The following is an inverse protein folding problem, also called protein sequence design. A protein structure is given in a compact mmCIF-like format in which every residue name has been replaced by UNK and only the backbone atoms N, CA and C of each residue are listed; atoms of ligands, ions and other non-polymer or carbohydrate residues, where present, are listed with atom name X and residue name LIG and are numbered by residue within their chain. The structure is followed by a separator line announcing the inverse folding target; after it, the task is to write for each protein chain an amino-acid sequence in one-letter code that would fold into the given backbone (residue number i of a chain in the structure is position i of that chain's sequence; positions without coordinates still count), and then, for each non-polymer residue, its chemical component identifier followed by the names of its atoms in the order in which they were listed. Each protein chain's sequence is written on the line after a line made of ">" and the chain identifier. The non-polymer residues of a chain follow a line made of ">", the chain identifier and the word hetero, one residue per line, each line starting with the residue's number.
data_IF_210076717395
#
_entry.id   IF_210076717395
#
_cell.length_a   1.000
_cell.length_b   1.000
_cell.length_c   1.000
_cell.angle_alpha   90.00
_cell.angle_beta   90.00
_cell.angle_gamma   90.00
#
_symmetry.space_group_name_H-M   'P 1'
#
loop_
_entity.id
_entity.type
_entity.pdbx_description
1 polymer ?
#
# COMPACT_ATOMS: atom_id res chain seq x y z
N UNK A 1 -14.81 6.85 1.18
CA UNK A 1 -15.24 4.94 0.74
C UNK A 1 -16.78 4.48 0.69
N UNK A 2 -17.74 5.21 1.39
CA UNK A 2 -18.92 4.84 1.20
C UNK A 2 -19.87 4.72 -0.05
N UNK A 3 -19.09 5.30 -1.02
CA UNK A 3 -19.85 5.47 -2.54
C UNK A 3 -19.44 4.24 -3.33
N UNK A 4 -18.02 3.91 -2.87
CA UNK A 4 -17.76 2.47 -3.69
C UNK A 4 -17.96 1.22 -3.16
N UNK A 5 -18.73 0.93 -2.00
CA UNK A 5 -19.46 -0.13 -1.06
C UNK A 5 -21.36 -0.42 -2.01
N UNK A 6 -21.45 -0.05 -2.89
CA UNK A 6 -22.81 -0.01 -3.54
C UNK A 6 -22.62 -1.27 -4.42
N UNK A 7 -23.12 -2.16 -4.31
CA UNK A 7 -23.42 -3.38 -4.38
C UNK A 7 -23.95 -3.93 -5.87
N UNK A 8 -23.90 -4.07 -6.50
CA UNK A 8 -25.20 -4.60 -7.76
C UNK A 8 -26.12 -5.82 -7.29
N UNK A 9 -26.87 -5.85 -7.53
CA UNK A 9 -27.92 -8.02 -6.88
C UNK A 9 -26.98 -8.67 -7.29
N UNK A 10 -25.73 -8.75 -7.81
CA UNK A 10 -24.99 -10.02 -8.12
C UNK A 10 -23.73 -9.76 -7.08
N UNK A 11 -23.79 -8.56 -5.80
CA UNK A 11 -22.52 -8.68 -5.14
C UNK A 11 -21.27 -8.21 -6.21
N UNK A 12 -21.57 -7.33 -7.41
CA UNK A 12 -20.72 -7.02 -8.49
C UNK A 12 -20.60 -5.27 -7.80
N UNK A 13 -19.09 -5.48 -7.58
CA UNK A 13 -18.80 -3.63 -6.89
C UNK A 13 -18.34 -2.76 -8.85
N UNK A 14 -19.68 -2.38 -9.37
CA UNK A 14 -19.81 -1.52 -10.47
C UNK A 14 -19.51 -0.71 -10.19
N UNK A 15 -19.34 -0.06 -9.49
CA UNK A 15 -18.55 1.82 -9.58
C UNK A 15 -16.96 1.27 -9.56
N UNK A 16 -16.67 0.68 -8.85
CA UNK A 16 -15.56 0.23 -8.56
C UNK A 16 -14.79 -0.32 -10.28
N UNK A 17 -15.72 -0.89 -10.91
CA UNK A 17 -15.33 -1.74 -12.20
C UNK A 17 -15.05 -0.55 -13.00
N UNK A 18 -16.55 1.07 -13.51
CA UNK A 18 -15.86 1.87 -14.08
C UNK A 18 -15.13 2.66 -13.76
N UNK A 19 -14.49 2.63 -12.84
CA UNK A 19 -13.23 3.36 -12.02
C UNK A 19 -12.10 2.91 -12.59
N UNK A 20 -11.82 1.59 -12.60
CA UNK A 20 -10.65 1.09 -12.97
C UNK A 20 -10.55 0.75 -14.31
N UNK A 21 -11.72 1.04 -15.23
CA UNK A 21 -12.08 0.98 -16.37
C UNK A 21 -10.99 2.29 -17.03
N UNK A 22 -11.89 3.40 -16.29
CA UNK A 22 -11.24 4.86 -16.55
C UNK A 22 -10.00 4.74 -16.42
N UNK A 23 -9.38 4.59 -14.98
CA UNK A 23 -7.78 4.01 -15.23
C UNK A 23 -6.65 3.82 -15.97
N UNK A 24 -7.05 2.63 -16.49
CA UNK A 24 -6.92 1.65 -17.47
C UNK A 24 -6.60 2.26 -18.71
N UNK A 25 -7.98 3.10 -19.11
CA UNK A 25 -7.85 3.71 -20.24
C UNK A 25 -6.90 4.64 -20.35
N UNK A 26 -6.63 5.56 -19.80
CA UNK A 26 -6.03 6.56 -19.52
C UNK A 26 -4.68 6.29 -19.39
N UNK A 27 -4.42 4.97 -18.88
CA UNK A 27 -3.12 4.45 -19.10
C UNK A 27 -2.70 3.99 -20.39
N UNK A 28 -3.77 3.62 -20.91
CA UNK A 28 -3.58 2.79 -22.88
C UNK A 28 -3.12 3.78 -23.25
N UNK A 29 -3.84 5.38 -23.13
CA UNK A 29 -4.15 6.03 -23.95
C UNK A 29 -2.60 7.28 -24.17
N UNK A 30 -1.87 7.34 -23.02
CA UNK A 30 -0.57 7.87 -22.94
C UNK A 30 0.58 6.78 -24.04
N UNK A 31 0.06 5.91 -24.24
CA UNK A 31 1.12 5.28 -25.00
C UNK A 31 2.67 5.10 -25.00
N UNK A 32 3.07 5.46 -23.47
CA UNK A 32 4.11 5.28 -23.10
C UNK A 32 4.54 4.31 -21.87
N UNK A 33 4.42 2.88 -22.56
CA UNK A 33 4.58 1.74 -21.99
C UNK A 33 6.04 1.53 -21.15
N UNK A 34 6.87 1.99 -21.02
CA UNK A 34 7.91 2.27 -20.05
C UNK A 34 8.13 3.18 -19.29
N UNK A 35 7.00 3.87 -19.31
CA UNK A 35 6.67 5.17 -17.73
C UNK A 35 5.96 4.57 -16.82
N UNK A 36 4.98 3.16 -17.55
CA UNK A 36 3.53 3.05 -17.16
C UNK A 36 4.17 1.95 -16.23
N UNK A 37 4.85 1.09 -16.83
CA UNK A 37 5.71 0.14 -16.21
C UNK A 37 6.23 0.61 -15.12
N UNK A 38 7.44 1.60 -14.73
CA UNK A 38 8.03 2.09 -13.59
C UNK A 38 6.57 2.65 -12.77
N UNK A 39 6.08 2.98 -12.98
CA UNK A 39 4.86 3.74 -11.70
C UNK A 39 4.38 2.54 -11.36
N UNK A 40 3.75 1.59 -12.39
CA UNK A 40 3.40 0.33 -11.39
C UNK A 40 4.44 -0.65 -10.45
N UNK A 41 5.66 -0.63 -10.83
CA UNK A 41 6.74 -1.21 -10.19
C UNK A 41 6.95 -0.61 -8.87
N UNK A 42 7.02 0.40 -8.92
CA UNK A 42 6.74 1.71 -7.81
C UNK A 42 5.16 0.96 -6.87
N UNK A 43 4.47 1.10 -7.41
CA UNK A 43 2.79 0.97 -6.52
C UNK A 43 3.08 -0.19 -5.64
N UNK A 44 3.82 -0.97 -6.25
CA UNK A 44 4.12 -2.61 -5.89
C UNK A 44 5.25 -3.03 -4.67
N UNK A 45 6.33 -2.14 -5.40
CA UNK A 45 7.59 -2.47 -4.21
C UNK A 45 7.35 -1.65 -3.37
N UNK A 46 6.67 -0.50 -3.45
CA UNK A 46 6.01 0.12 -2.19
C UNK A 46 4.82 -1.03 -1.00
N UNK A 47 4.12 -1.32 -1.67
CA UNK A 47 3.15 -2.15 -0.93
C UNK A 47 4.03 -3.81 -0.25
N UNK A 48 4.81 -4.20 -1.01
CA UNK A 48 6.07 -5.19 0.02
C UNK A 48 6.88 -4.77 0.67
N UNK A 49 7.51 -3.46 0.45
CA UNK A 49 8.13 -2.69 1.67
C UNK A 49 7.12 -2.40 2.91
N UNK A 50 5.89 -2.03 2.56
CA UNK A 50 4.89 -2.05 3.89
C UNK A 50 4.75 -2.81 4.40
N UNK A 51 4.40 -4.05 4.01
CA UNK A 51 3.66 -5.63 4.35
C UNK A 51 4.84 -6.36 4.94
N UNK A 52 6.44 -6.24 4.51
CA UNK A 52 7.55 -6.70 5.30
C UNK A 52 7.98 -5.59 6.90
N UNK A 53 7.65 -4.35 6.61
CA UNK A 53 8.10 -3.41 7.91
C UNK A 53 7.00 -3.65 8.92
N UNK A 54 5.60 -4.00 8.44
CA UNK A 54 4.25 -4.42 9.51
C UNK A 54 4.52 -5.93 10.06
N UNK A 55 5.42 -6.71 9.09
CA UNK A 55 5.96 -7.93 9.98
C UNK A 55 7.02 -8.22 10.80
N UNK A 56 7.93 -6.96 10.38
CA UNK A 56 8.83 -6.89 11.18
C UNK A 56 8.58 -5.86 12.87
N UNK A 57 7.47 -5.23 12.04
CA UNK A 57 6.79 -4.16 13.44
C UNK A 57 6.09 -5.34 14.77
N UNK A 58 5.48 -6.14 13.87
CA UNK A 58 4.32 -6.84 14.87
C UNK A 58 5.48 -7.85 15.71
N UNK A 59 6.72 -8.35 14.95
CA UNK A 59 7.67 -9.53 15.44
C UNK A 59 8.47 -8.76 16.41
N UNK A 60 8.98 -7.69 16.41
CA UNK A 60 9.98 -6.73 17.56
C UNK A 60 8.99 -6.15 19.02
N UNK A 61 7.86 -5.80 18.03
CA UNK A 61 7.04 -5.27 19.49
C UNK A 61 6.26 -5.85 19.70
N UNK A 62 5.99 -7.27 19.44
CA UNK A 62 5.57 -8.53 20.09
C UNK A 62 3.80 -8.21 20.29
N UNK A 63 3.31 -7.63 19.39
CA UNK A 63 1.93 -7.36 19.28
C UNK A 63 1.29 -8.49 19.57
N UNK A 64 0.00 -8.41 20.47
CA UNK A 64 -0.65 -9.37 21.03
C UNK A 64 -1.62 -10.36 20.86
N UNK A 65 -1.57 -10.18 19.20
CA UNK A 65 -2.22 -11.18 18.18
C UNK A 65 -1.60 -11.05 17.13
N UNK A 66 -0.07 -11.11 17.04
CA UNK A 66 0.98 -11.74 16.42
C UNK A 66 1.72 -12.73 16.42
N UNK A 67 1.10 -14.40 15.90
CA UNK A 67 1.50 -15.95 15.81
C UNK A 67 2.02 -15.97 14.58
N UNK A 68 3.10 -16.08 13.88
CA UNK A 68 3.48 -16.56 12.72
C UNK A 68 3.76 -18.28 13.15
N UNK A 69 3.03 -19.26 12.37
CA UNK A 69 3.13 -20.20 12.60
C UNK A 69 4.20 -20.84 11.62
N UNK A 70 4.62 -20.37 9.99
CA UNK A 70 5.00 -20.96 9.44
C UNK A 70 6.49 -21.00 9.66
N UNK A 71 7.28 -22.17 9.62
CA UNK A 71 8.24 -22.74 10.24
C UNK A 71 9.61 -21.66 9.79
N UNK A 72 9.91 -21.22 8.61
CA UNK A 72 11.04 -20.64 8.01
C UNK A 72 11.08 -18.70 8.15
N UNK A 73 9.71 -18.59 8.77
CA UNK A 73 9.84 -17.04 9.30
C UNK A 73 10.16 -16.77 10.39
N UNK A 74 11.52 -15.55 9.70
CA UNK A 74 12.26 -14.76 11.03
C UNK A 74 11.93 -13.50 10.66
N UNK A 75 12.23 -12.92 11.34
CA UNK A 75 11.75 -10.81 11.31
C UNK A 75 12.76 -10.73 10.96
N UNK A 76 14.43 -11.02 10.42
CA UNK A 76 15.35 -10.72 10.17
C UNK A 76 15.26 -10.77 8.16
N UNK A 77 14.48 -11.50 8.11
CA UNK A 77 13.80 -12.04 6.81
C UNK A 77 13.28 -11.19 6.11
N UNK A 78 12.08 -10.76 6.81
CA UNK A 78 11.40 -9.71 6.56
C UNK A 78 12.20 -8.12 6.59
N UNK A 79 12.55 -7.85 7.65
CA UNK A 79 13.52 -6.59 7.89
C UNK A 79 14.53 -6.82 6.22
N UNK A 80 15.68 -7.43 5.98
CA UNK A 80 16.28 -7.70 4.95
C UNK A 80 15.26 -7.51 2.95
N UNK A 81 13.81 -8.11 3.38
CA UNK A 81 13.01 -8.05 2.08
C UNK A 81 12.51 -6.52 2.08
N UNK A 82 12.07 -5.96 3.34
CA UNK A 82 11.66 -4.30 3.56
C UNK A 82 12.95 -3.73 2.65
N UNK A 83 14.33 -3.47 2.98
CA UNK A 83 15.75 -3.33 3.06
C UNK A 83 15.62 -3.42 1.23
N UNK A 84 15.68 -4.52 1.02
CA UNK A 84 15.72 -4.58 -0.81
C UNK A 84 14.81 -3.67 -1.54
N UNK A 85 13.67 -3.87 -0.57
CA UNK A 85 12.08 -3.17 -1.75
C UNK A 85 12.92 -1.03 -1.82
N UNK A 86 13.25 -1.19 -0.59
CA UNK A 86 13.40 0.32 -0.68
C UNK A 86 14.93 0.41 -1.18
N UNK A 87 15.81 -0.16 -1.19
CA UNK A 87 17.04 -0.19 -2.17
C UNK A 87 16.72 0.11 -3.44
N UNK A 88 15.82 -0.97 -4.52
CA UNK A 88 15.65 -1.51 -5.42
C UNK A 88 14.79 0.07 -5.81
N UNK A 89 14.20 0.59 -5.15
CA UNK A 89 13.03 2.01 -5.38
C UNK A 89 14.24 3.35 -5.35
N UNK A 90 14.74 3.91 -4.51
CA UNK A 90 16.11 4.77 -4.55
C UNK A 90 16.99 4.30 -5.80
N UNK A 91 17.20 3.26 -5.99
CA UNK A 91 18.66 2.90 -7.21
C UNK A 91 17.87 2.81 -8.35
N UNK A 92 16.47 2.52 -8.71
CA UNK A 92 15.75 3.05 -10.02
C UNK A 92 15.60 4.31 -10.55
N UNK A 93 14.83 5.20 -9.26
CA UNK A 93 14.28 6.34 -9.90
C UNK A 93 14.18 7.26 -8.32
N UNK A 94 14.86 8.07 -7.77
CA UNK A 94 14.95 8.65 -6.55
C UNK A 94 13.27 9.63 -6.36
N UNK A 95 13.07 10.32 -7.31
CA UNK A 95 12.18 10.97 -7.28
C UNK A 95 10.87 10.24 -7.72
N UNK A 96 10.82 9.67 -8.26
CA UNK A 96 9.10 8.61 -7.95
C UNK A 96 9.30 7.94 -6.74
N UNK A 97 10.29 7.22 -6.13
CA UNK A 97 10.94 6.43 -4.66
C UNK A 97 10.14 7.99 -3.41
N UNK A 98 10.45 9.22 -3.42
CA UNK A 98 10.50 9.99 -2.27
C UNK A 98 8.43 10.55 -2.49
N UNK A 99 8.30 10.49 -4.19
CA UNK A 99 7.09 11.40 -4.37
C UNK A 99 5.93 9.87 -3.27
N UNK A 100 6.05 8.96 -3.54
CA UNK A 100 5.34 7.80 -3.18
C UNK A 100 5.63 7.53 -1.84
N UNK A 101 6.84 7.73 -1.27
CA UNK A 101 6.70 7.52 0.41
C UNK A 101 6.26 8.57 0.79
N UNK A 102 6.19 9.79 0.17
CA UNK A 102 5.54 11.14 1.02
C UNK A 102 4.04 10.87 0.71
N UNK A 103 3.37 10.15 -0.43
CA UNK A 103 1.75 9.78 -0.79
C UNK A 103 1.54 9.26 0.07
N UNK A 104 2.28 8.07 0.58
CA UNK A 104 1.95 6.86 1.61
C UNK A 104 1.92 7.29 2.86
N UNK A 105 2.61 8.45 3.57
CA UNK A 105 3.13 8.44 4.76
C UNK A 105 1.65 9.24 4.68
N UNK A 106 0.94 10.25 3.85
CA UNK A 106 0.33 11.48 4.01
C UNK A 106 -1.34 10.28 4.04
N UNK A 107 -1.48 9.39 3.45
CA UNK A 107 -2.50 8.07 3.44
C UNK A 107 -2.24 7.51 4.95
N UNK A 108 -1.26 7.27 5.44
CA UNK A 108 -0.88 6.18 6.57
C UNK A 108 -1.37 7.75 7.74
N UNK A 109 -1.16 8.66 7.48
CA UNK A 109 -1.52 9.75 8.93
C UNK A 109 -3.08 10.16 8.73
N UNK A 110 -3.41 10.20 7.30
CA UNK A 110 -4.98 10.50 7.06
C UNK A 110 -5.77 9.70 7.92
N UNK A 111 -5.30 8.34 7.37
CA UNK A 111 -6.24 6.97 8.28
C UNK A 111 -5.72 6.92 9.84
N UNK A 112 -4.70 6.98 10.08
CA UNK A 112 -4.82 7.46 11.64
C UNK A 112 -5.55 8.45 12.43
N UNK A 113 -5.45 9.32 11.79
CA UNK A 113 -6.56 10.40 12.13
C UNK A 113 -8.12 10.26 12.36
N UNK A 114 -8.06 9.26 10.95
CA UNK A 114 -9.70 9.11 10.84
C UNK A 114 -10.03 8.01 11.96
N UNK A 115 -8.96 7.01 12.21
CA UNK A 115 -9.00 5.95 13.40
C UNK A 115 -9.27 6.26 14.31
N UNK A 116 -8.19 7.48 14.62
CA UNK A 116 -8.32 8.14 16.07
C UNK A 116 -9.57 8.91 16.46
N UNK A 117 -10.14 9.67 15.76
CA UNK A 117 -11.58 10.22 15.78
C UNK A 117 -12.67 9.39 15.66
N UNK A 118 -12.66 7.98 15.41
CA UNK A 118 -13.91 6.94 15.18
C UNK A 118 -13.54 6.51 16.56
N UNK A 119 -12.41 5.50 16.95
CA UNK A 119 -12.14 5.31 18.33
C UNK A 119 -12.44 5.96 19.67
N UNK A 120 -12.06 7.52 19.61
CA UNK A 120 -11.21 8.67 20.56
C UNK A 120 -12.77 9.82 20.69
N UNK A 121 -13.16 9.82 19.47
CA UNK A 121 -13.95 11.60 19.42
C UNK A 121 -13.42 12.63 18.89
N UNK A 122 -13.25 13.48 18.31
CA UNK A 122 -13.24 14.67 18.48
C UNK A 122 -12.52 15.00 20.22
N UNK A 123 -10.92 15.13 20.24
CA UNK A 123 -10.34 15.86 21.46
C UNK A 123 -10.52 17.33 21.61
N UNK A 124 -11.91 17.70 21.43
CA UNK A 124 -12.44 19.23 21.99
C UNK A 124 -13.40 18.77 23.07
#
# INVERSE_FOLDING_TARGET
>A
LQPFAKLTKNNEPFVGLILTTIIAELAILMGAMDQIAAVVDFFFLMCYAFVNMICVLHSVLGAPNWRPRFRYYHWTLSLLGAFLCFFIMFSTHWDYAVISCILCLAIYKYVEWKGAKKEWGDGI
#
